data_IF_968769703325
#
_entry.id   IF_968769703325
#
_cell.length_a   1.000
_cell.length_b   1.000
_cell.length_c   1.000
_cell.angle_alpha   90.00
_cell.angle_beta   90.00
_cell.angle_gamma   90.00
#
_symmetry.space_group_name_H-M   'P 1'
#
loop_
_entity.id
_entity.type
_entity.pdbx_description
1 polymer ?
#
# COMPACT_ATOMS: atom_id res chain seq x y z
N UNK A 1 41.94 24.16 23.57
CA UNK A 1 40.69 23.62 23.49
C UNK A 1 40.24 22.83 23.26
N UNK A 2 40.17 21.43 23.74
CA UNK A 2 39.41 20.34 22.43
C UNK A 2 37.41 20.72 23.36
N UNK A 3 36.80 21.23 22.29
CA UNK A 3 35.68 21.31 22.31
C UNK A 3 35.41 20.06 22.14
N UNK A 4 34.73 19.26 23.45
CA UNK A 4 33.76 18.25 23.47
C UNK A 4 32.24 18.47 22.84
N UNK A 5 31.91 18.09 21.59
CA UNK A 5 30.89 18.35 21.50
C UNK A 5 30.16 17.72 22.00
N UNK A 6 29.03 17.91 22.64
CA UNK A 6 27.93 17.03 23.38
C UNK A 6 27.14 15.54 22.29
N UNK A 7 27.85 14.60 23.18
CA UNK A 7 27.52 13.52 22.27
C UNK A 7 25.48 13.44 22.46
N UNK A 8 25.42 13.39 21.11
CA UNK A 8 23.96 13.00 21.26
C UNK A 8 23.00 12.00 22.30
N UNK A 9 22.37 11.95 22.95
CA UNK A 9 22.15 10.87 23.42
C UNK A 9 20.79 10.60 22.63
N UNK A 10 21.54 9.01 22.09
CA UNK A 10 20.97 7.80 21.18
C UNK A 10 19.76 7.80 21.57
N UNK A 11 19.11 8.31 22.66
CA UNK A 11 17.70 7.39 22.93
C UNK A 11 17.07 8.69 23.79
N UNK A 12 15.81 8.48 23.62
CA UNK A 12 14.49 9.76 24.40
C UNK A 12 13.26 8.58 24.87
N UNK A 13 12.50 9.17 26.01
CA UNK A 13 11.66 8.93 25.99
C UNK A 13 10.67 9.46 25.36
N UNK A 14 10.46 9.71 24.53
CA UNK A 14 9.27 10.76 23.51
C UNK A 14 10.12 10.65 22.08
N UNK A 15 9.67 12.47 21.54
CA UNK A 15 10.32 12.64 20.46
C UNK A 15 11.58 13.54 20.03
N UNK A 16 12.11 13.27 19.59
CA UNK A 16 13.23 14.29 19.36
C UNK A 16 12.93 14.86 18.16
N UNK A 17 12.94 16.12 18.50
CA UNK A 17 12.86 17.35 16.86
C UNK A 17 13.75 17.69 16.55
N UNK A 18 13.56 17.41 14.80
CA UNK A 18 15.16 17.76 13.87
C UNK A 18 14.20 19.02 13.57
N UNK A 19 14.91 20.71 13.85
CA UNK A 19 14.89 21.84 13.46
C UNK A 19 15.00 22.35 11.92
N UNK A 20 16.80 21.48 11.91
CA UNK A 20 17.64 21.79 11.12
C UNK A 20 18.62 20.78 10.87
N UNK A 21 19.44 20.75 9.96
CA UNK A 21 20.59 19.94 9.45
C UNK A 21 21.68 19.29 10.38
N UNK A 22 21.75 20.47 11.44
CA UNK A 22 22.85 20.37 12.56
C UNK A 22 21.76 18.95 14.07
N UNK A 23 20.88 19.46 13.85
CA UNK A 23 19.99 18.26 14.79
C UNK A 23 20.57 17.25 14.58
N UNK A 24 19.79 17.04 12.98
CA UNK A 24 19.89 15.93 12.14
C UNK A 24 21.60 15.06 12.30
N UNK A 25 22.30 15.92 11.88
CA UNK A 25 23.88 15.71 11.99
C UNK A 25 24.02 14.59 13.35
N UNK A 26 23.02 15.34 14.70
CA UNK A 26 23.72 15.25 15.86
C UNK A 26 23.12 13.90 16.16
N UNK A 27 21.57 13.20 15.68
CA UNK A 27 21.25 12.06 15.33
C UNK A 27 21.96 10.80 14.53
N UNK A 28 22.63 11.55 13.62
CA UNK A 28 23.30 10.31 12.74
C UNK A 28 24.80 9.91 13.24
N UNK A 29 25.06 10.57 14.03
CA UNK A 29 26.28 10.03 15.13
C UNK A 29 25.68 8.67 16.12
N UNK A 30 24.79 8.47 16.12
CA UNK A 30 24.03 7.25 16.45
C UNK A 30 23.84 5.83 15.95
N UNK A 31 24.37 4.66 15.39
CA UNK A 31 24.70 3.77 14.87
C UNK A 31 22.56 3.22 15.28
N UNK A 32 22.47 3.11 15.99
CA UNK A 32 20.50 3.27 16.47
C UNK A 32 20.35 4.45 17.60
N UNK A 33 18.55 4.47 16.95
CA UNK A 33 18.19 5.55 17.96
C UNK A 33 16.83 4.98 18.79
N UNK A 34 16.75 5.12 19.68
CA UNK A 34 15.82 4.90 20.49
C UNK A 34 14.51 5.86 20.99
N UNK A 35 13.30 6.03 20.42
CA UNK A 35 12.32 6.73 20.78
C UNK A 35 12.31 7.61 18.63
N UNK A 36 10.85 8.10 18.80
CA UNK A 36 10.65 8.71 17.60
C UNK A 36 11.72 10.05 17.19
N UNK A 37 11.03 10.29 16.07
CA UNK A 37 12.12 11.48 15.13
C UNK A 37 11.21 12.23 14.60
N UNK A 38 10.95 13.30 15.00
CA UNK A 38 9.91 14.47 14.12
C UNK A 38 10.84 15.33 13.21
N UNK A 39 10.19 15.74 12.53
CA UNK A 39 11.01 16.88 12.11
C UNK A 39 10.13 18.18 11.91
N UNK A 40 10.22 19.11 12.44
CA UNK A 40 9.56 20.41 12.40
C UNK A 40 9.16 20.89 11.10
N UNK A 41 7.72 21.15 11.22
CA UNK A 41 7.19 22.33 10.01
C UNK A 41 7.77 23.13 9.27
N UNK A 42 8.46 24.36 10.72
CA UNK A 42 9.39 24.54 9.67
C UNK A 42 10.77 24.63 9.18
N UNK A 43 11.16 23.61 9.09
CA UNK A 43 12.52 23.08 8.56
C UNK A 43 12.29 23.87 7.33
N UNK A 44 13.66 24.06 6.47
CA UNK A 44 14.11 24.30 5.21
C UNK A 44 15.12 23.95 4.76
N UNK A 45 15.84 22.88 5.36
CA UNK A 45 16.67 22.10 5.13
C UNK A 45 16.44 20.54 4.57
N UNK A 46 17.51 20.30 3.77
CA UNK A 46 17.69 18.80 3.46
C UNK A 46 17.52 17.94 4.50
N UNK A 47 16.94 17.17 4.95
CA UNK A 47 17.28 16.12 6.47
C UNK A 47 18.10 14.76 5.68
N UNK A 48 19.08 14.94 6.70
CA UNK A 48 20.07 13.60 6.30
C UNK A 48 20.46 12.51 8.37
N UNK A 49 19.69 11.56 7.75
CA UNK A 49 20.25 10.65 9.24
C UNK A 49 21.27 9.79 8.86
N UNK A 50 22.31 9.73 8.00
CA UNK A 50 23.34 8.80 7.38
C UNK A 50 23.96 8.52 8.69
N UNK A 51 24.14 7.31 8.60
CA UNK A 51 25.05 6.75 9.80
C UNK A 51 24.57 6.08 10.68
N UNK A 52 22.79 6.12 11.18
CA UNK A 52 22.12 6.03 11.65
C UNK A 52 21.64 4.43 11.25
N UNK A 53 21.82 3.46 11.36
CA UNK A 53 21.42 1.65 11.22
C UNK A 53 19.73 1.12 11.48
N UNK A 54 19.26 1.80 12.47
CA UNK A 54 18.17 1.68 13.14
C UNK A 54 17.74 2.59 13.97
N UNK A 55 16.34 2.80 14.03
CA UNK A 55 15.13 3.50 14.50
C UNK A 55 14.60 2.86 15.31
N UNK A 56 14.70 2.35 16.38
CA UNK A 56 13.54 2.10 17.64
C UNK A 56 12.68 2.89 17.58
N UNK A 57 11.09 3.60 17.05
CA UNK A 57 10.43 4.49 17.38
C UNK A 57 9.79 4.71 15.78
N UNK A 58 9.15 5.73 15.83
CA UNK A 58 8.50 6.57 14.47
C UNK A 58 9.49 7.65 13.36
N UNK A 59 9.60 7.66 12.39
CA UNK A 59 9.91 8.94 11.58
C UNK A 59 8.69 9.36 11.10
N UNK A 60 9.10 11.37 11.81
CA UNK A 60 7.46 11.40 11.45
C UNK A 60 7.92 12.90 10.36
N UNK A 61 7.42 13.34 9.22
CA UNK A 61 7.30 14.89 8.64
C UNK A 61 6.40 15.08 8.50
N UNK A 62 5.73 15.85 8.73
CA UNK A 62 4.09 16.84 8.22
C UNK A 62 4.05 18.05 8.34
N UNK A 63 2.87 18.36 7.26
CA UNK A 63 2.64 19.74 7.18
C UNK A 63 3.80 20.42 6.93
N UNK A 64 5.26 20.27 6.36
CA UNK A 64 6.34 20.67 5.86
C UNK A 64 6.46 21.36 4.12
N UNK A 65 6.02 22.88 3.76
CA UNK A 65 5.94 22.55 2.86
C UNK A 65 7.32 23.08 2.12
N UNK A 66 8.37 23.52 2.57
CA UNK A 66 9.73 23.68 2.36
C UNK A 66 10.82 22.25 2.32
N UNK A 67 11.00 21.67 2.89
CA UNK A 67 11.31 20.31 2.44
C UNK A 67 11.86 19.57 1.68
N UNK A 68 12.63 19.30 0.91
CA UNK A 68 12.85 18.96 -0.67
C UNK A 68 13.11 17.48 -0.28
N UNK A 69 14.43 16.94 0.50
CA UNK A 69 14.80 15.70 0.60
C UNK A 69 14.71 15.22 1.89
N UNK A 70 14.82 14.21 2.12
CA UNK A 70 15.02 13.56 3.18
C UNK A 70 15.79 11.90 2.99
N UNK A 71 17.13 11.57 3.93
CA UNK A 71 17.71 10.65 3.44
C UNK A 71 18.06 10.04 4.40
N UNK A 72 18.11 8.50 4.66
CA UNK A 72 19.39 7.76 5.52
C UNK A 72 19.71 6.71 4.97
N UNK A 73 20.90 7.14 4.47
CA UNK A 73 21.93 6.00 3.99
C UNK A 73 22.41 4.72 4.40
N UNK A 74 22.57 4.91 5.61
CA UNK A 74 22.84 3.48 6.05
C UNK A 74 21.41 2.67 6.74
N UNK A 75 20.11 3.10 7.13
CA UNK A 75 19.23 2.84 7.77
C UNK A 75 18.77 1.78 7.40
N UNK A 76 18.85 0.39 7.98
CA UNK A 76 17.83 -0.90 7.56
C UNK A 76 17.03 -1.49 7.91
N UNK A 77 16.63 -0.81 9.41
CA UNK A 77 15.32 -1.05 9.96
C UNK A 77 15.12 0.01 11.05
N UNK A 78 13.89 -0.12 10.47
CA UNK A 78 12.50 1.46 11.26
C UNK A 78 11.35 0.06 12.07
N UNK A 79 11.55 0.32 13.41
CA UNK A 79 10.69 -0.31 13.98
C UNK A 79 9.20 0.14 13.98
N UNK A 80 9.06 1.49 13.76
CA UNK A 80 7.67 2.27 13.90
C UNK A 80 7.47 2.70 11.92
N UNK A 81 6.71 3.73 12.08
CA UNK A 81 5.77 4.58 11.22
C UNK A 81 6.69 5.45 10.71
N UNK A 82 6.79 5.08 9.32
CA UNK A 82 7.44 6.40 8.61
C UNK A 82 6.33 7.15 7.66
N UNK A 83 5.80 8.34 8.18
CA UNK A 83 4.74 9.24 8.44
C UNK A 83 5.05 10.47 7.25
N UNK A 84 5.07 10.71 6.25
CA UNK A 84 5.27 11.54 5.18
C UNK A 84 3.89 12.02 5.27
N UNK A 85 3.40 13.30 5.29
CA UNK A 85 1.86 13.88 5.43
C UNK A 85 2.44 15.61 4.34
N UNK A 86 1.95 15.76 3.20
CA UNK A 86 1.97 17.05 2.92
C UNK A 86 2.95 17.74 2.96
N UNK A 87 3.83 17.08 2.46
CA UNK A 87 5.56 17.45 2.17
C UNK A 87 5.44 18.23 0.90
N UNK A 88 4.85 19.14 0.37
CA UNK A 88 4.15 19.89 -0.73
C UNK A 88 5.49 19.74 -1.99
N UNK A 89 6.67 20.16 -1.47
CA UNK A 89 8.34 20.10 -1.89
C UNK A 89 9.07 18.99 -2.31
N UNK A 90 8.30 18.01 -1.37
CA UNK A 90 9.42 17.00 -1.37
C UNK A 90 9.40 16.02 -2.62
N UNK A 91 10.63 16.18 -3.07
CA UNK A 91 10.48 15.20 -4.49
C UNK A 91 11.69 14.21 -4.53
N UNK A 92 12.75 14.09 -3.36
CA UNK A 92 13.55 12.67 -3.29
C UNK A 92 13.19 12.47 -1.86
N UNK A 93 12.82 10.85 -1.44
CA UNK A 93 13.49 10.02 -0.72
C UNK A 93 14.64 8.68 -0.74
N UNK A 94 15.18 8.86 0.27
CA UNK A 94 16.28 8.35 -0.30
C UNK A 94 16.98 7.01 0.85
N UNK A 95 16.27 6.19 0.82
CA UNK A 95 16.59 5.27 2.17
C UNK A 95 17.05 3.50 1.71
N UNK A 96 18.56 3.74 0.77
CA UNK A 96 18.69 2.49 0.20
C UNK A 96 19.16 1.39 0.43
N UNK A 97 19.48 0.89 1.99
CA UNK A 97 19.19 0.09 2.96
C UNK A 97 18.36 -0.89 3.57
N UNK A 98 17.44 0.11 3.40
CA UNK A 98 15.97 -0.62 4.09
C UNK A 98 15.78 -1.49 3.82
N UNK A 99 15.16 -2.30 4.86
CA UNK A 99 14.80 -3.89 4.14
C UNK A 99 13.36 -3.87 5.60
N UNK A 100 13.61 -3.33 6.72
CA UNK A 100 12.40 -3.54 7.08
C UNK A 100 11.52 -2.44 7.90
N UNK A 101 10.40 -2.07 8.27
CA UNK A 101 9.82 -1.03 8.21
C UNK A 101 8.73 -1.58 8.82
N UNK A 102 7.80 -1.24 10.27
CA UNK A 102 6.45 -1.48 10.72
C UNK A 102 5.67 -0.88 10.18
N UNK A 103 5.44 0.09 9.30
CA UNK A 103 4.25 0.87 8.74
C UNK A 103 4.54 2.06 7.93
N UNK A 104 4.17 2.04 6.46
CA UNK A 104 4.87 3.23 5.61
C UNK A 104 3.21 3.83 5.40
N UNK A 105 3.21 5.35 5.79
CA UNK A 105 2.24 6.17 5.74
C UNK A 105 2.42 7.57 4.88
N UNK A 106 2.64 7.42 3.38
CA UNK A 106 2.56 8.71 3.08
C UNK A 106 1.22 9.31 2.00
N UNK A 107 0.78 10.08 1.99
CA UNK A 107 -0.04 11.50 2.11
C UNK A 107 0.71 12.62 1.54
N UNK A 108 -0.18 13.32 0.59
CA UNK A 108 0.17 14.49 -0.30
C UNK A 108 1.23 14.72 -0.33
N UNK A 109 2.42 14.02 -1.38
CA UNK A 109 3.71 14.20 -1.45
C UNK A 109 3.66 14.48 -3.19
N UNK A 110 2.94 15.47 -3.53
CA UNK A 110 2.48 15.86 -4.95
C UNK A 110 3.61 15.65 -5.95
N UNK A 111 5.30 15.91 -5.43
CA UNK A 111 5.83 16.01 -6.38
C UNK A 111 7.30 14.64 -6.24
N UNK A 112 6.55 13.89 -5.22
CA UNK A 112 7.64 12.71 -5.25
C UNK A 112 7.16 11.33 -6.33
N UNK A 113 8.65 11.24 -6.87
CA UNK A 113 8.31 10.45 -8.24
C UNK A 113 8.46 8.67 -8.29
N UNK A 114 9.34 8.59 -6.65
CA UNK A 114 10.06 7.58 -6.52
C UNK A 114 9.78 7.39 -5.10
N UNK A 115 10.33 5.73 -4.77
CA UNK A 115 9.77 5.37 -3.48
C UNK A 115 11.52 5.80 -2.85
N UNK A 116 12.53 5.66 -3.38
CA UNK A 116 14.10 5.41 -3.11
C UNK A 116 14.56 4.30 -2.21
N UNK A 117 13.66 2.98 -2.00
CA UNK A 117 14.13 1.80 -1.15
C UNK A 117 14.86 0.92 -2.21
N UNK A 118 15.99 1.12 -2.41
CA UNK A 118 16.78 0.40 -3.62
C UNK A 118 17.17 -1.19 -2.87
N UNK A 119 17.28 -1.35 -1.50
CA UNK A 119 17.52 -2.46 -1.13
C UNK A 119 16.09 -3.60 -1.08
N UNK A 120 15.08 -2.74 -1.25
CA UNK A 120 13.73 -3.24 -1.18
C UNK A 120 13.13 -3.71 0.22
N UNK A 121 12.10 -2.76 0.70
CA UNK A 121 11.88 -3.09 1.54
C UNK A 121 10.79 -4.76 1.66
N UNK A 122 11.35 -5.55 2.43
CA UNK A 122 10.64 -6.80 2.52
C UNK A 122 9.60 -7.16 3.63
N UNK A 123 9.58 -6.65 4.40
CA UNK A 123 8.97 -6.74 5.72
C UNK A 123 8.48 -5.47 6.33
N UNK A 124 6.77 -5.28 6.15
CA UNK A 124 5.68 -4.45 6.41
C UNK A 124 4.90 -4.87 6.83
N UNK A 125 4.31 -4.16 7.98
CA UNK A 125 2.71 -4.87 8.47
C UNK A 125 2.01 -4.01 7.90
N UNK A 126 2.08 -2.65 7.62
CA UNK A 126 1.45 -1.54 6.83
C UNK A 126 1.69 -0.91 5.98
N UNK A 127 0.81 -0.43 4.85
CA UNK A 127 1.71 0.17 3.87
C UNK A 127 0.59 1.04 3.14
N UNK A 128 0.45 2.31 3.38
CA UNK A 128 -1.14 3.24 3.40
C UNK A 128 -0.10 4.43 2.33
N UNK A 129 -0.15 4.45 1.01
CA UNK A 129 0.36 5.28 0.10
C UNK A 129 -0.69 6.18 -0.61
N UNK A 130 -1.14 7.65 -0.57
CA UNK A 130 -2.11 8.56 -1.08
C UNK A 130 -1.86 10.01 -1.23
N UNK A 131 -2.17 10.20 -2.70
CA UNK A 131 -2.12 11.33 -2.99
C UNK A 131 -0.45 11.74 -3.68
N UNK A 132 -0.22 11.11 -3.79
CA UNK A 132 1.25 11.24 -4.70
C UNK A 132 1.66 11.02 -5.80
N UNK A 133 2.63 11.74 -6.83
CA UNK A 133 3.12 11.13 -8.08
C UNK A 133 3.84 10.27 -8.32
N UNK A 134 4.23 9.44 -7.38
CA UNK A 134 4.78 8.14 -7.43
C UNK A 134 4.53 7.11 -8.68
N UNK A 135 5.29 6.99 -9.59
CA UNK A 135 4.87 6.34 -11.04
C UNK A 135 5.32 4.84 -10.78
N UNK A 136 5.70 4.35 -9.75
CA UNK A 136 5.35 2.30 -9.47
C UNK A 136 5.79 2.42 -7.68
N UNK A 137 5.56 1.15 -7.35
CA UNK A 137 5.66 0.99 -6.13
C UNK A 137 7.36 0.02 -5.84
N UNK A 138 7.84 0.09 -7.32
CA UNK A 138 9.29 -0.12 -6.67
C UNK A 138 10.31 -0.03 -5.56
N UNK A 139 10.70 -1.12 -5.09
CA UNK A 139 11.22 -0.77 -4.03
C UNK A 139 10.57 -1.22 -2.46
N UNK A 140 9.18 -1.83 -2.86
CA UNK A 140 8.16 -2.43 -1.76
C UNK A 140 7.88 -3.96 -2.37
N UNK A 141 8.81 -4.86 -1.28
CA UNK A 141 8.66 -6.34 -1.95
C UNK A 141 8.29 -6.79 -1.04
N UNK A 142 7.00 -6.90 0.07
CA UNK A 142 7.12 -7.52 1.14
C UNK A 142 6.11 -9.08 0.40
N UNK A 143 6.35 -10.12 1.38
CA UNK A 143 5.29 -11.13 1.00
C UNK A 143 4.20 -11.43 1.83
N UNK A 144 3.97 -10.84 3.28
CA UNK A 144 3.32 -11.07 4.19
C UNK A 144 2.75 -9.25 4.48
N UNK A 145 1.74 -8.88 4.55
CA UNK A 145 0.78 -7.90 5.24
C UNK A 145 -0.47 -7.74 5.89
N UNK A 146 -0.59 -7.05 7.05
CA UNK A 146 -1.81 -6.46 7.35
C UNK A 146 -2.94 -6.36 6.57
N UNK A 147 -1.91 -4.70 6.21
CA UNK A 147 -2.65 -3.86 5.85
C UNK A 147 -2.01 -3.32 4.39
N UNK A 148 -3.00 -2.97 3.25
CA UNK A 148 -2.57 -2.20 2.15
C UNK A 148 -3.50 -1.39 1.88
N UNK A 149 -2.90 -0.09 1.56
CA UNK A 149 -4.03 0.96 1.38
C UNK A 149 -3.30 1.78 -0.13
N UNK A 150 -3.61 2.12 -1.42
CA UNK A 150 -2.85 2.46 -2.71
C UNK A 150 -4.21 3.41 -3.10
N UNK A 151 -3.95 4.59 -2.96
CA UNK A 151 -4.98 5.54 -3.41
C UNK A 151 -4.97 6.57 -4.17
N UNK A 152 -5.37 7.17 -4.68
CA UNK A 152 -4.89 8.69 -5.54
C UNK A 152 -3.71 8.66 -6.06
N UNK A 153 -2.97 7.78 -6.54
CA UNK A 153 -1.87 7.80 -7.55
C UNK A 153 -2.06 7.99 -8.49
N UNK A 154 -2.27 8.99 -9.28
CA UNK A 154 -2.85 8.97 -10.52
C UNK A 154 -1.54 8.81 -12.06
N UNK A 155 -0.33 8.57 -11.39
CA UNK A 155 0.92 7.88 -12.47
C UNK A 155 1.20 6.83 -12.01
N UNK A 156 0.94 6.04 -11.54
CA UNK A 156 0.95 4.52 -11.23
C UNK A 156 0.54 3.69 -12.39
N UNK A 157 1.11 3.37 -13.17
CA UNK A 157 1.06 2.44 -14.16
C UNK A 157 0.80 1.24 -14.15
N UNK A 158 1.41 0.68 -12.88
CA UNK A 158 1.33 -0.62 -12.80
C UNK A 158 1.79 -0.70 -11.04
N UNK A 159 0.63 -1.95 -10.92
CA UNK A 159 0.76 -2.25 -9.22
C UNK A 159 1.64 -4.08 -9.40
N UNK A 160 2.32 -4.32 -8.91
CA UNK A 160 2.86 -5.57 -9.07
C UNK A 160 3.70 -5.90 -7.45
N UNK A 161 2.77 -6.69 -6.90
CA UNK A 161 3.48 -7.11 -5.82
C UNK A 161 3.22 -8.90 -5.82
N UNK A 162 4.52 -9.06 -4.76
CA UNK A 162 5.15 -10.58 -4.18
C UNK A 162 4.07 -10.80 -2.88
N UNK A 163 3.06 -10.56 -2.53
CA UNK A 163 2.12 -10.70 -1.67
C UNK A 163 1.69 -12.19 -1.84
N UNK A 164 1.76 -12.85 -0.53
CA UNK A 164 1.50 -14.45 -0.26
C UNK A 164 -0.10 -14.16 0.18
N UNK A 165 -0.18 -13.30 1.22
CA UNK A 165 -1.32 -13.17 2.34
C UNK A 165 -1.67 -11.40 2.56
N UNK A 166 -2.39 -11.32 2.44
CA UNK A 166 -2.99 -9.94 3.69
C UNK A 166 -4.06 -10.25 4.77
N UNK A 167 -3.74 -10.04 5.51
CA UNK A 167 -4.30 -10.64 6.92
C UNK A 167 -5.40 -9.70 7.07
N UNK A 168 -5.73 -8.45 7.40
CA UNK A 168 -6.61 -7.63 7.13
C UNK A 168 -7.55 -6.93 5.99
N UNK A 169 -6.67 -6.17 4.82
CA UNK A 169 -7.17 -5.78 3.87
C UNK A 169 -6.31 -5.05 2.81
N UNK A 170 -6.44 -5.47 1.33
CA UNK A 170 -5.89 -4.45 0.75
C UNK A 170 -6.90 -3.87 0.07
N UNK A 171 -6.82 -2.79 -0.54
CA UNK A 171 -7.24 -1.60 -0.95
C UNK A 171 -6.81 -0.81 -2.19
N UNK A 172 -7.05 -1.04 -3.56
CA UNK A 172 -6.25 -0.50 -4.16
C UNK A 172 -7.76 0.59 -5.44
N UNK A 173 -7.33 2.04 -5.29
CA UNK A 173 -8.84 2.98 -5.33
C UNK A 173 -8.04 3.70 -6.08
N UNK A 174 -8.44 4.75 -7.21
CA UNK A 174 -8.42 5.98 -7.39
C UNK A 174 -7.30 6.10 -7.92
N UNK A 175 -6.20 5.19 -8.50
CA UNK A 175 -5.19 5.56 -9.23
C UNK A 175 -5.33 5.88 -10.68
N UNK A 176 -4.28 5.74 -11.27
CA UNK A 176 -4.38 5.51 -12.93
C UNK A 176 -5.81 4.26 -13.36
N UNK A 177 -6.77 4.95 -14.07
CA UNK A 177 -7.34 4.39 -14.76
C UNK A 177 -7.03 3.50 -15.65
N UNK A 178 -5.87 2.96 -15.78
CA UNK A 178 -5.56 2.28 -16.61
C UNK A 178 -4.34 1.27 -16.01
N UNK A 179 -4.45 1.40 -14.61
CA UNK A 179 -3.63 0.50 -13.88
C UNK A 179 -3.50 -1.05 -13.79
N UNK A 180 -2.76 -1.51 -13.97
CA UNK A 180 -2.36 -2.94 -14.05
C UNK A 180 -2.38 -2.95 -12.61
N UNK A 181 -3.06 -4.31 -12.38
CA UNK A 181 -3.19 -4.75 -10.83
C UNK A 181 -2.36 -6.73 -11.08
N UNK A 182 -1.14 -7.00 -10.47
CA UNK A 182 -0.59 -8.09 -10.67
C UNK A 182 -0.13 -8.26 -9.10
N UNK A 183 -0.64 -9.44 -8.95
CA UNK A 183 -0.85 -10.25 -7.30
C UNK A 183 -0.74 -11.57 -7.49
N UNK A 184 0.56 -12.06 -8.22
CA UNK A 184 0.42 -13.65 -9.08
C UNK A 184 1.03 -14.34 -7.92
N UNK A 185 1.25 -14.03 -6.45
CA UNK A 185 1.72 -15.15 -5.51
C UNK A 185 0.45 -15.03 -4.44
N UNK A 186 -0.42 -14.30 -4.70
CA UNK A 186 -1.50 -14.15 -3.42
C UNK A 186 -2.73 -15.13 -3.18
N UNK A 187 -2.15 -16.20 -2.03
CA UNK A 187 -2.68 -17.34 -1.87
C UNK A 187 -4.17 -17.08 -1.20
N UNK A 188 -3.97 -15.79 -0.11
CA UNK A 188 -5.08 -16.21 0.95
C UNK A 188 -5.52 -13.89 1.20
N UNK A 189 -6.73 -13.87 1.56
CA UNK A 189 -6.49 -12.24 2.02
C UNK A 189 -7.55 -12.48 2.61
N UNK A 190 -8.35 -11.24 3.81
CA UNK A 190 -9.23 -11.54 3.98
C UNK A 190 -10.22 -10.63 3.31
N UNK A 191 -9.87 -9.14 3.12
CA UNK A 191 -10.69 -8.12 2.11
C UNK A 191 -9.39 -7.92 1.34
N UNK A 192 -10.42 -7.96 0.01
CA UNK A 192 -9.92 -7.36 -1.35
C UNK A 192 -10.52 -6.29 -1.75
N UNK A 193 -10.41 -5.28 -1.92
CA UNK A 193 -11.38 -4.06 -2.97
C UNK A 193 -10.37 -3.53 -4.18
N UNK A 194 -10.83 -3.46 -5.20
CA UNK A 194 -10.41 -2.77 -6.46
C UNK A 194 -11.36 -1.91 -6.74
N UNK A 195 -11.00 -0.54 -7.24
CA UNK A 195 -11.63 0.45 -7.75
C UNK A 195 -10.83 1.40 -8.93
N UNK A 196 -11.43 1.51 -9.66
CA UNK A 196 -11.29 1.93 -11.08
C UNK A 196 -9.83 1.77 -11.65
N UNK A 197 -9.46 0.21 -11.46
CA UNK A 197 -8.36 -0.57 -12.27
C UNK A 197 -8.52 -0.63 -12.75
N UNK A 198 -7.82 -0.35 -14.50
CA UNK A 198 -7.69 -1.22 -15.81
C UNK A 198 -7.54 -2.97 -15.80
N UNK A 199 -6.93 -3.96 -15.12
CA UNK A 199 -6.83 -4.63 -15.17
C UNK A 199 -6.32 -5.35 -13.60
N UNK A 200 -6.98 -6.33 -13.08
CA UNK A 200 -6.50 -6.80 -12.03
C UNK A 200 -5.84 -8.53 -12.02
N UNK A 201 -5.09 -9.37 -11.52
CA UNK A 201 -5.07 -10.68 -11.83
C UNK A 201 -4.58 -11.22 -10.25
N UNK A 202 -5.19 -12.11 -9.94
CA UNK A 202 -4.61 -13.19 -8.85
C UNK A 202 -5.07 -14.28 -9.26
N UNK A 203 -4.16 -15.01 -10.00
CA UNK A 203 -4.35 -16.47 -10.51
C UNK A 203 -3.98 -17.49 -9.39
N UNK A 204 -3.49 -17.39 -8.49
CA UNK A 204 -3.19 -17.85 -6.79
C UNK A 204 -4.09 -17.97 -5.66
N UNK A 205 -4.95 -16.82 -5.89
CA UNK A 205 -6.10 -16.62 -5.07
C UNK A 205 -6.58 -18.12 -4.66
N UNK A 206 -7.21 -18.64 -3.44
CA UNK A 206 -7.29 -19.60 -2.99
C UNK A 206 -8.57 -19.69 -1.76
N UNK A 207 -8.05 -18.37 -1.57
CA UNK A 207 -9.50 -18.15 -0.68
C UNK A 207 -9.44 -16.93 0.44
N UNK A 208 -10.71 -16.18 -0.02
CA UNK A 208 -11.28 -14.94 1.20
C UNK A 208 -12.03 -15.25 2.09
N UNK A 209 -11.03 -14.75 3.59
CA UNK A 209 -12.18 -14.61 4.51
C UNK A 209 -12.98 -14.00 4.83
N UNK A 210 -12.92 -12.72 4.06
CA UNK A 210 -14.16 -11.75 4.34
C UNK A 210 -14.32 -11.13 2.81
N UNK A 211 -14.39 -10.28 2.16
CA UNK A 211 -15.23 -9.89 0.93
C UNK A 211 -14.27 -9.53 -0.23
N UNK A 212 -14.76 -9.97 -1.39
CA UNK A 212 -14.02 -9.04 -2.81
C UNK A 212 -15.42 -8.27 -3.37
N UNK A 213 -14.56 -7.11 -3.48
CA UNK A 213 -15.26 -5.90 -4.08
C UNK A 213 -14.40 -5.72 -4.96
N UNK A 214 -15.40 -5.60 -6.39
CA UNK A 214 -15.02 -5.09 -7.91
C UNK A 214 -15.83 -3.80 -7.78
N UNK A 215 -15.26 -2.77 -7.87
CA UNK A 215 -15.83 -1.37 -8.10
C UNK A 215 -15.61 -0.47 -9.16
N UNK A 216 -16.48 -0.01 -10.49
CA UNK A 216 -15.82 0.67 -11.42
C UNK A 216 -14.71 0.74 -12.22
N UNK A 217 -14.48 -0.09 -11.98
CA UNK A 217 -13.49 -0.63 -13.08
C UNK A 217 -13.75 -0.78 -14.15
N UNK A 218 -12.18 -0.67 -15.09
CA UNK A 218 -12.13 -0.73 -16.12
C UNK A 218 -11.98 -1.77 -17.04
N UNK A 219 -12.13 -2.93 -16.61
CA UNK A 219 -11.86 -4.21 -17.15
C UNK A 219 -13.08 -4.78 -17.76
N UNK A 220 -12.51 -5.48 -18.99
CA UNK A 220 -13.38 -6.53 -19.78
C UNK A 220 -13.46 -7.58 -18.89
N UNK A 221 -12.80 -8.30 -18.58
CA UNK A 221 -12.77 -9.66 -18.08
C UNK A 221 -12.55 -10.00 -16.70
N UNK A 222 -12.43 -10.43 -15.45
CA UNK A 222 -11.79 -10.63 -14.24
C UNK A 222 -12.00 -11.95 -13.99
N UNK A 223 -10.82 -12.83 -13.10
CA UNK A 223 -10.57 -14.57 -13.36
C UNK A 223 -10.23 -14.48 -11.66
N UNK A 224 -10.52 -15.38 -10.90
CA UNK A 224 -9.98 -15.93 -9.66
C UNK A 224 -10.41 -17.57 -9.77
N UNK A 225 -9.23 -18.14 -10.69
CA UNK A 225 -9.09 -19.52 -10.50
C UNK A 225 -9.00 -21.00 -9.95
N UNK A 226 -8.67 -20.34 -8.83
CA UNK A 226 -8.31 -20.95 -7.86
C UNK A 226 -9.14 -20.84 -6.74
N UNK A 227 -9.84 -20.05 -6.67
CA UNK A 227 -10.61 -19.20 -5.45
C UNK A 227 -11.91 -20.53 -5.22
N UNK A 228 -12.06 -20.87 -4.20
CA UNK A 228 -12.66 -21.80 -3.26
C UNK A 228 -13.89 -21.45 -2.91
N UNK A 229 -13.76 -20.30 -1.89
CA UNK A 229 -14.57 -19.81 -1.06
C UNK A 229 -14.28 -18.00 -0.39
N UNK A 230 -15.59 -17.79 -0.13
CA UNK A 230 -15.34 -16.21 0.41
C UNK A 230 -16.12 -16.73 1.64
N UNK A 231 -15.65 -15.72 2.30
CA UNK A 231 -16.41 -15.73 3.70
C UNK A 231 -17.29 -14.59 4.24
N UNK A 232 -17.00 -13.73 3.49
CA UNK A 232 -18.28 -12.35 3.69
C UNK A 232 -18.63 -12.31 2.16
N UNK A 233 -18.80 -10.98 1.43
CA UNK A 233 -19.38 -10.96 0.42
C UNK A 233 -18.51 -11.08 -1.13
N UNK A 234 -19.26 -11.19 -1.93
CA UNK A 234 -18.87 -10.69 -3.24
C UNK A 234 -19.71 -9.63 -3.87
N UNK A 235 -18.82 -8.35 -4.58
CA UNK A 235 -19.67 -7.38 -5.51
C UNK A 235 -18.87 -7.15 -6.50
N UNK A 236 -19.90 -7.38 -7.28
CA UNK A 236 -19.24 -6.97 -8.35
C UNK A 236 -19.58 -5.95 -9.06
N UNK A 237 -19.94 -4.24 -8.89
CA UNK A 237 -20.84 -3.40 -9.01
C UNK A 237 -20.08 -2.16 -10.00
N UNK A 238 -20.91 -1.23 -10.80
CA UNK A 238 -20.56 -1.11 -11.98
C UNK A 238 -19.45 -0.72 -12.66
N UNK A 239 -18.63 -1.85 -12.93
CA UNK A 239 -17.97 -2.77 -14.17
C UNK A 239 -18.34 -2.55 -15.53
N UNK A 240 -18.69 -0.99 -15.91
CA UNK A 240 -19.25 -0.81 -17.06
C UNK A 240 -18.86 -1.86 -18.45
N UNK A 241 -17.43 -2.10 -18.41
CA UNK A 241 -16.91 -3.13 -19.48
C UNK A 241 -16.96 -4.22 -19.53
N UNK A 242 -16.90 -5.25 -18.09
CA UNK A 242 -17.58 -6.63 -17.35
C UNK A 242 -17.95 -6.76 -18.34
N UNK A 243 -17.85 -7.75 -19.27
CA UNK A 243 -18.99 -8.38 -20.04
C UNK A 243 -18.26 -10.24 -19.87
N UNK A 244 -17.09 -10.44 -18.85
CA UNK A 244 -16.92 -12.03 -18.58
C UNK A 244 -16.60 -12.04 -17.17
N UNK A 245 -16.79 -12.87 -16.25
CA UNK A 245 -16.30 -13.34 -15.07
C UNK A 245 -16.06 -14.99 -14.82
N UNK A 246 -15.43 -15.18 -14.14
CA UNK A 246 -14.59 -16.45 -13.98
C UNK A 246 -14.16 -16.96 -12.94
N UNK A 247 -14.95 -17.75 -12.00
CA UNK A 247 -14.72 -18.44 -10.39
C UNK A 247 -15.12 -20.28 -11.07
N UNK A 248 -14.46 -20.65 -11.65
CA UNK A 248 -14.30 -21.98 -11.58
C UNK A 248 -14.60 -23.43 -10.44
N UNK A 249 -13.65 -22.87 -10.10
CA UNK A 249 -13.74 -23.69 -8.44
C UNK A 249 -14.41 -22.96 -6.88
N UNK A 250 -15.01 -21.64 -7.29
CA UNK A 250 -15.39 -21.30 -6.22
C UNK A 250 -17.53 -21.71 -6.06
N UNK A 251 -17.18 -22.39 -4.81
CA UNK A 251 -18.03 -23.34 -4.21
C UNK A 251 -19.41 -22.57 -3.58
N UNK A 252 -18.83 -21.90 -2.16
CA UNK A 252 -19.35 -21.06 -1.64
C UNK A 252 -19.02 -19.38 -1.46
N UNK A 253 -19.88 -18.59 -0.93
CA UNK A 253 -19.92 -17.70 -0.35
C UNK A 253 -20.70 -17.41 1.11
N UNK A 254 -20.21 -17.04 1.94
CA UNK A 254 -20.57 -17.10 3.14
C UNK A 254 -21.68 -15.71 3.87
N UNK A 255 -21.46 -14.61 2.85
CA UNK A 255 -22.27 -13.62 3.21
C UNK A 255 -22.85 -13.19 1.43
N UNK A 256 -23.21 -12.35 1.07
CA UNK A 256 -23.96 -11.69 0.18
C UNK A 256 -23.31 -11.71 -1.21
N UNK A 257 -23.67 -12.22 -2.47
CA UNK A 257 -23.54 -12.28 -3.65
C UNK A 257 -24.33 -10.95 -4.44
N UNK A 258 -23.66 -9.77 -5.17
CA UNK A 258 -23.89 -8.71 -5.62
C UNK A 258 -23.35 -8.19 -6.71
N UNK A 259 -24.15 -8.52 -7.99
CA UNK A 259 -24.04 -8.11 -9.19
C UNK A 259 -24.71 -7.28 -10.14
N UNK A 260 -24.03 -6.15 -10.23
CA UNK A 260 -24.96 -4.83 -10.15
C UNK A 260 -24.20 -3.83 -11.02
N UNK A 261 -25.41 -3.43 -12.27
CA UNK A 261 -24.72 -2.44 -12.92
C UNK A 261 -23.89 -2.42 -13.85
N UNK A 262 -23.17 -3.64 -14.09
CA UNK A 262 -22.15 -4.17 -14.92
C UNK A 262 -22.86 -4.14 -16.24
N UNK A 263 -23.20 -3.24 -17.17
CA UNK A 263 -23.66 -2.95 -18.55
C UNK A 263 -23.55 -4.18 -19.38
N UNK A 264 -22.25 -4.58 -19.94
CA UNK A 264 -21.94 -5.28 -20.55
C UNK A 264 -22.03 -6.82 -19.94
N UNK A 265 -22.24 -7.03 -19.20
CA UNK A 265 -22.54 -8.45 -18.48
C UNK A 265 -24.00 -9.10 -18.93
N UNK A 266 -24.10 -9.39 -19.84
CA UNK A 266 -25.80 -9.88 -19.79
C UNK A 266 -25.44 -11.76 -19.67
N UNK A 267 -24.43 -12.33 -19.55
CA UNK A 267 -24.96 -14.05 -19.22
C UNK A 267 -23.91 -13.77 -17.84
N UNK A 268 -24.57 -14.76 -17.07
CA UNK A 268 -23.91 -14.92 -15.50
C UNK A 268 -23.42 -16.66 -15.67
N UNK A 269 -22.26 -17.26 -16.43
CA UNK A 269 -22.09 -18.36 -16.21
C UNK A 269 -20.88 -18.62 -15.56
N UNK A 270 -20.09 -17.54 -15.39
CA UNK A 270 -18.64 -17.94 -14.12
C UNK A 270 -18.81 -18.42 -12.89
N UNK A 271 -20.30 -19.15 -12.99
CA UNK A 271 -19.80 -19.58 -11.30
C UNK A 271 -19.97 -21.07 -11.52
N UNK A 272 -19.67 -21.69 -12.18
CA UNK A 272 -19.91 -22.99 -12.60
C UNK A 272 -20.40 -24.00 -11.29
N UNK A 273 -19.87 -23.88 -10.10
CA UNK A 273 -19.62 -25.03 -8.64
C UNK A 273 -20.17 -24.48 -7.91
N UNK A 274 -20.89 -23.60 -7.86
CA UNK A 274 -21.39 -22.04 -6.84
C UNK A 274 -22.48 -23.11 -6.38
N UNK A 275 -22.73 -23.53 -5.12
CA UNK A 275 -23.37 -24.00 -4.19
C UNK A 275 -24.36 -23.77 -3.39
N UNK A 276 -23.87 -22.58 -2.71
CA UNK A 276 -24.00 -21.72 -1.76
C UNK A 276 -24.15 -20.41 -1.78
N UNK A 277 -25.16 -19.75 -0.98
CA UNK A 277 -24.66 -18.21 -0.80
C UNK A 277 -25.73 -18.19 0.13
N UNK A 278 -25.28 -17.89 1.63
CA UNK A 278 -25.72 -17.79 2.89
C UNK A 278 -26.30 -16.82 2.94
N UNK A 279 -26.17 -15.38 2.39
CA UNK A 279 -26.81 -14.36 2.80
C UNK A 279 -27.63 -13.73 1.50
N UNK A 280 -27.83 -12.01 1.42
CA UNK A 280 -28.70 -11.80 -0.17
C UNK A 280 -28.10 -11.93 -1.30
N UNK A 281 -28.82 -12.57 -2.45
CA UNK A 281 -28.46 -12.49 -3.50
C UNK A 281 -29.30 -11.59 -4.39
N UNK A 282 -28.34 -10.71 -4.95
CA UNK A 282 -28.55 -9.53 -5.69
C UNK A 282 -28.21 -9.27 -7.04
N UNK A 283 -28.79 -9.16 -8.12
CA UNK A 283 -28.43 -9.58 -9.22
C UNK A 283 -29.40 -8.07 -9.92
N UNK A 284 -28.97 -7.07 -10.50
CA UNK A 284 -29.39 -6.10 -11.28
C UNK A 284 -28.43 -6.07 -12.59
N UNK A 285 -28.87 -5.31 -13.70
CA UNK A 285 -28.57 -5.04 -15.21
C UNK A 285 -29.17 -5.79 -16.56
N UNK A 286 -28.48 -5.54 -17.61
CA UNK A 286 -28.90 -5.96 -18.92
C UNK A 286 -28.68 -7.94 -18.80
N UNK A 287 -28.89 -8.32 -18.20
CA UNK A 287 -29.51 -9.69 -17.96
C UNK A 287 -29.99 -10.37 -19.21
N UNK A 288 -29.81 -11.41 -19.99
CA UNK A 288 -30.68 -11.83 -21.01
C UNK A 288 -31.37 -13.72 -20.68
N UNK A 289 -30.01 -13.80 -20.33
CA UNK A 289 -30.41 -15.10 -19.57
C UNK A 289 -29.99 -15.46 -17.94
#
# INVERSE_FOLDING_TARGET
>A
LLLTRPTAACSTSGTATIQNAGDASAIATCSTFTGNIAIATGTTDDISLNGVKKIKGDLVATDNSEMKQISASDLEELDGEMNLDGLTRLYAVSFPKLKSIDSIKWNALPNLQEIGFTAEVNKANKVDIQNTALRSLKGINIEEVDTVFIANNGYIDEISMQLGNVSTSLTLADNNEAVKVELPNLIWASNLTFRFCGSVSVPSLETLNGSLGLYNNGFESFSAPNLTSVGEAVALVANENLSNVSFPQLTKISGNLQVANNSKLIEIDGFPELKTINGAFDMSGNFTE
#
